data_IF_612603830881
#
_entry.id   IF_612603830881
#
_cell.length_a   1.000
_cell.length_b   1.000
_cell.length_c   1.000
_cell.angle_alpha   90.00
_cell.angle_beta   90.00
_cell.angle_gamma   90.00
#
_symmetry.space_group_name_H-M   'P 1'
#
loop_
_entity.id
_entity.type
_entity.pdbx_description
1 polymer ?
#
# COMPACT_ATOMS: atom_id res chain seq x y z
N UNK A 1 -6.85 22.94 13.69
CA UNK A 1 -6.25 21.73 13.32
C UNK A 1 -7.37 20.49 12.99
N UNK A 2 -6.95 19.64 12.11
CA UNK A 2 -8.05 18.95 12.20
C UNK A 2 -8.13 17.62 12.29
N UNK A 3 -8.15 16.65 13.02
CA UNK A 3 -7.51 15.37 13.17
C UNK A 3 -8.13 14.66 12.54
N UNK A 4 -8.07 13.78 11.65
CA UNK A 4 -8.93 12.50 10.98
C UNK A 4 -8.40 10.98 10.96
N UNK A 5 -9.18 10.15 10.97
CA UNK A 5 -8.78 8.48 10.84
C UNK A 5 -9.34 8.58 9.28
N UNK A 6 -8.22 8.11 8.73
CA UNK A 6 -8.50 7.19 7.35
C UNK A 6 -8.62 5.94 7.28
N UNK A 7 -9.21 4.88 6.46
CA UNK A 7 -9.56 3.98 6.18
C UNK A 7 -9.23 3.48 4.59
N UNK A 8 -8.17 2.92 3.94
CA UNK A 8 -8.43 2.99 2.95
C UNK A 8 -8.02 0.66 2.42
N UNK A 9 -8.86 0.90 1.36
CA UNK A 9 -8.94 -0.89 0.71
C UNK A 9 -8.21 -0.47 -0.77
N UNK A 10 -7.27 -1.07 -1.24
CA UNK A 10 -6.55 -0.78 -2.65
C UNK A 10 -6.31 -2.32 -3.08
N UNK A 11 -6.62 -1.88 -4.66
CA UNK A 11 -5.72 -3.16 -5.07
C UNK A 11 -4.27 -2.96 -5.77
N UNK A 12 -3.65 -4.23 -5.34
CA UNK A 12 -2.38 -4.09 -5.75
C UNK A 12 -1.69 -4.66 -6.99
N UNK A 13 -0.72 -4.21 -7.47
CA UNK A 13 -0.30 -4.84 -8.90
C UNK A 13 0.77 -4.03 -8.73
N UNK A 14 1.92 -4.79 -9.40
CA UNK A 14 3.74 -4.68 -9.53
C UNK A 14 3.43 -4.04 -11.58
N UNK A 15 4.05 -2.84 -11.67
CA UNK A 15 4.26 -2.03 -12.17
C UNK A 15 5.62 -2.54 -13.64
N UNK A 16 6.31 -3.16 -12.27
CA UNK A 16 7.36 -3.71 -13.40
C UNK A 16 7.82 -5.25 -12.71
N UNK A 17 7.35 -6.11 -13.16
CA UNK A 17 7.56 -7.18 -13.06
C UNK A 17 8.14 -8.03 -14.23
N UNK A 18 8.72 -9.29 -13.74
CA UNK A 18 9.40 -9.98 -14.58
C UNK A 18 8.65 -10.83 -15.84
N UNK A 19 9.37 -11.39 -16.68
CA UNK A 19 8.28 -11.87 -17.69
C UNK A 19 7.82 -13.16 -17.42
N UNK A 20 6.65 -13.18 -17.88
CA UNK A 20 5.76 -13.99 -17.18
C UNK A 20 5.38 -13.90 -16.19
N UNK A 21 5.13 -12.95 -15.27
CA UNK A 21 5.33 -12.68 -13.90
C UNK A 21 3.18 -12.31 -14.54
N UNK A 22 2.75 -13.04 -13.71
CA UNK A 22 1.26 -12.99 -13.02
C UNK A 22 0.53 -13.32 -11.71
N UNK A 23 -0.25 -12.52 -11.80
CA UNK A 23 -0.84 -12.25 -10.30
C UNK A 23 -2.42 -12.75 -10.25
N UNK A 24 -2.64 -14.55 -10.05
CA UNK A 24 -3.28 -15.31 -10.39
C UNK A 24 -4.82 -15.12 -9.75
N UNK A 25 -4.39 -14.28 -8.34
CA UNK A 25 -5.18 -14.18 -7.35
C UNK A 25 -5.36 -12.61 -7.04
N UNK A 26 -6.66 -11.59 -6.13
CA UNK A 26 -6.69 -10.70 -5.63
C UNK A 26 -5.81 -10.28 -4.78
N UNK A 27 -4.82 -9.14 -4.92
CA UNK A 27 -4.00 -8.75 -4.29
C UNK A 27 -4.35 -7.45 -4.10
N UNK A 28 -4.39 -7.39 -2.33
CA UNK A 28 -5.02 -6.10 -1.51
C UNK A 28 -3.99 -5.26 -0.79
N UNK A 29 -4.35 -3.97 -0.66
CA UNK A 29 -3.75 -3.42 0.97
C UNK A 29 -4.92 -2.76 1.76
N UNK A 30 -4.90 -3.42 2.84
CA UNK A 30 -5.75 -2.39 3.91
C UNK A 30 -4.93 -1.30 4.94
N UNK A 31 -5.29 -0.28 4.61
CA UNK A 31 -4.36 0.65 5.24
C UNK A 31 -5.38 1.44 6.28
N UNK A 32 -5.33 1.80 7.32
CA UNK A 32 -5.35 2.96 8.38
C UNK A 32 -4.97 3.61 9.27
N UNK A 33 -4.82 4.59 9.67
CA UNK A 33 -4.07 5.30 10.15
C UNK A 33 -4.94 7.21 10.71
N UNK A 34 -4.14 7.79 11.31
CA UNK A 34 -4.43 9.15 11.42
C UNK A 34 -3.08 10.40 10.98
N UNK A 35 -4.31 11.28 10.35
CA UNK A 35 -3.94 12.21 9.98
C UNK A 35 -4.10 13.27 10.36
N UNK A 36 -3.19 14.79 10.63
CA UNK A 36 -4.01 15.84 11.67
C UNK A 36 -3.95 16.48 10.30
N UNK A 37 -4.46 17.66 9.97
CA UNK A 37 -4.33 18.41 9.11
C UNK A 37 -4.57 20.17 9.37
N UNK A 38 -2.92 20.49 8.56
CA UNK A 38 -2.86 22.05 9.26
C UNK A 38 -3.62 22.97 7.85
N UNK A 39 -4.35 23.86 7.88
CA UNK A 39 -5.22 24.15 6.86
C UNK A 39 -4.07 25.74 6.87
N UNK A 40 -3.73 26.38 5.97
CA UNK A 40 -3.66 27.39 5.81
C UNK A 40 -4.31 28.83 5.70
N UNK A 41 -5.28 28.66 5.23
CA UNK A 41 -6.25 29.80 5.50
C UNK A 41 -7.77 29.80 6.09
N UNK A 42 -8.44 31.19 6.46
CA UNK A 42 -9.54 30.86 7.07
C UNK A 42 -10.95 30.20 6.38
N UNK A 43 -10.65 29.69 4.96
CA UNK A 43 -11.45 29.11 4.68
C UNK A 43 -11.40 27.71 4.70
N UNK A 44 -10.36 27.36 5.13
CA UNK A 44 -9.68 25.94 5.30
C UNK A 44 -9.76 25.03 3.91
N UNK A 45 -9.66 25.94 2.90
CA UNK A 45 -9.71 24.81 1.55
C UNK A 45 -8.52 24.65 0.62
N UNK A 46 -7.21 25.08 1.26
CA UNK A 46 -6.02 24.61 1.32
C UNK A 46 -5.26 24.53 2.91
N UNK A 47 -4.41 22.67 2.69
CA UNK A 47 -3.61 23.07 3.52
C UNK A 47 -2.76 21.55 3.51
N UNK A 48 -2.01 21.03 4.52
CA UNK A 48 -0.77 20.15 4.24
C UNK A 48 -1.37 19.16 5.92
N UNK A 49 -1.56 17.63 4.91
CA UNK A 49 -1.89 16.81 6.11
C UNK A 49 -0.23 15.89 6.39
N UNK A 50 -0.44 15.83 7.30
CA UNK A 50 0.79 14.52 8.26
C UNK A 50 0.44 13.70 9.30
N UNK A 51 0.58 12.45 8.55
CA UNK A 51 -0.13 11.22 9.35
C UNK A 51 0.96 10.13 9.85
N UNK A 52 0.53 9.00 10.49
CA UNK A 52 0.91 7.67 10.70
C UNK A 52 -0.33 6.80 10.62
N UNK A 53 0.38 5.41 10.30
CA UNK A 53 -0.59 4.48 10.07
C UNK A 53 0.18 2.92 9.99
N UNK A 54 -0.79 2.33 9.82
CA UNK A 54 -0.23 0.67 9.28
C UNK A 54 -1.24 0.71 7.60
N UNK A 55 -0.32 -0.51 7.12
CA UNK A 55 -0.62 -0.57 6.42
C UNK A 55 -0.12 -2.87 6.35
N UNK A 56 -1.67 -3.52 5.65
CA UNK A 56 -1.53 -4.70 5.62
C UNK A 56 -1.51 -4.83 4.55
N UNK A 57 -0.81 -5.51 3.86
CA UNK A 57 -1.02 -5.75 2.39
C UNK A 57 -0.99 -7.54 2.20
N UNK A 58 -1.50 -7.94 1.24
CA UNK A 58 -1.20 -9.33 0.84
C UNK A 58 -1.39 -9.59 -0.48
N UNK A 59 -0.37 -10.09 -0.59
CA UNK A 59 -0.04 -10.24 -2.89
C UNK A 59 -0.08 -11.76 -3.10
N UNK A 60 -1.09 -12.18 -4.21
CA UNK A 60 -0.64 -13.46 -4.60
C UNK A 60 -0.51 -13.48 -6.01
N UNK A 61 0.93 -14.29 -6.40
CA UNK A 61 1.43 -14.56 -7.76
C UNK A 61 1.61 -16.08 -8.07
N UNK A 62 2.56 -15.96 -9.15
CA UNK A 62 3.34 -17.07 -9.48
C UNK A 62 4.50 -17.05 -9.34
N UNK A 63 5.73 -15.92 -8.51
CA UNK A 63 6.52 -15.92 -8.58
C UNK A 63 7.22 -16.74 -6.98
N UNK A 64 7.73 -18.01 -7.24
CA UNK A 64 8.07 -18.90 -5.57
C UNK A 64 9.28 -18.09 -5.42
N UNK A 65 9.54 -17.73 -4.25
CA UNK A 65 10.42 -17.48 -3.23
C UNK A 65 11.02 -18.90 -2.78
N UNK A 66 12.35 -18.99 -2.84
CA UNK A 66 13.53 -20.25 -2.43
C UNK A 66 13.97 -19.24 -1.06
N UNK A 67 14.37 -20.09 -0.20
CA UNK A 67 15.69 -19.70 0.52
C UNK A 67 16.87 -20.56 0.47
N UNK A 68 17.96 -20.28 -0.23
CA UNK A 68 19.23 -20.83 -0.74
C UNK A 68 20.40 -20.00 -0.03
N UNK A 69 20.68 -20.86 0.99
CA UNK A 69 21.69 -20.60 1.38
C UNK A 69 22.18 -19.15 2.34
N UNK A 70 21.24 -18.61 2.87
CA UNK A 70 20.97 -16.88 3.37
C UNK A 70 20.70 -15.80 1.83
N UNK A 71 20.62 -16.58 0.93
CA UNK A 71 20.31 -15.44 -0.38
C UNK A 71 18.81 -16.39 -0.62
N UNK A 72 17.96 -15.26 -0.74
CA UNK A 72 16.60 -15.58 -1.62
C UNK A 72 16.75 -15.32 -3.01
N UNK A 73 16.13 -16.51 -3.75
CA UNK A 73 15.55 -16.65 -4.96
C UNK A 73 14.70 -16.55 -5.59
N UNK A 74 14.02 -16.08 -6.52
CA UNK A 74 12.57 -15.99 -7.23
C UNK A 74 12.77 -16.58 -8.38
N UNK A 75 11.90 -17.49 -8.39
CA UNK A 75 11.30 -18.17 -9.47
C UNK A 75 10.03 -18.02 -10.15
N UNK A 76 9.72 -18.41 -11.45
CA UNK A 76 8.39 -17.89 -12.36
C UNK A 76 7.99 -19.35 -12.12
N UNK A 77 7.07 -19.96 -11.35
CA UNK A 77 6.52 -20.82 -11.48
C UNK A 77 5.11 -21.25 -12.40
N UNK A 78 4.20 -22.24 -12.60
CA UNK A 78 2.96 -21.79 -13.12
C UNK A 78 2.13 -22.41 -12.49
N UNK A 79 0.52 -21.57 -12.92
CA UNK A 79 -0.19 -21.25 -11.86
C UNK A 79 -0.84 -22.70 -11.26
N UNK A 80 -0.66 -23.82 -12.73
CA UNK A 80 -0.70 -25.22 -11.95
C UNK A 80 -0.21 -26.01 -10.97
N UNK A 81 1.34 -25.37 -10.65
CA UNK A 81 2.01 -26.39 -9.99
C UNK A 81 2.03 -25.87 -8.25
N UNK A 82 1.17 -24.75 -7.89
CA UNK A 82 0.95 -24.83 -6.68
C UNK A 82 -1.13 -24.00 -6.07
N UNK A 83 -1.15 -24.54 -4.92
CA UNK A 83 -2.22 -23.95 -4.49
C UNK A 83 -2.52 -22.91 -3.87
N UNK A 84 -1.11 -22.13 -2.94
CA UNK A 84 -0.70 -21.27 -2.64
C UNK A 84 0.30 -20.58 -3.12
N UNK A 85 0.23 -19.02 -2.96
CA UNK A 85 2.09 -18.84 -2.92
C UNK A 85 1.00 -16.89 -3.38
N UNK A 86 1.68 -16.97 -1.73
CA UNK A 86 0.84 -15.54 -1.70
C UNK A 86 1.96 -15.12 -0.35
N UNK A 87 2.61 -13.42 -0.40
CA UNK A 87 2.98 -12.95 0.69
C UNK A 87 2.57 -11.70 1.28
N UNK A 88 2.69 -11.84 2.42
CA UNK A 88 1.92 -10.87 2.97
C UNK A 88 2.99 -9.70 4.08
N UNK A 89 2.83 -8.27 4.03
CA UNK A 89 3.89 -7.43 4.32
C UNK A 89 2.81 -6.56 5.54
N UNK A 90 3.54 -6.65 6.92
CA UNK A 90 3.12 -5.22 7.81
C UNK A 90 4.41 -4.21 7.65
N UNK A 91 3.21 -2.83 7.62
CA UNK A 91 4.44 -1.91 7.20
C UNK A 91 3.80 -0.54 8.15
N UNK A 92 4.47 0.19 8.83
CA UNK A 92 4.10 1.24 9.16
C UNK A 92 4.22 2.40 8.01
N UNK A 93 3.21 3.08 7.83
CA UNK A 93 3.46 4.17 6.92
C UNK A 93 3.24 5.91 7.33
N UNK A 94 3.71 6.86 6.59
CA UNK A 94 3.94 8.40 7.29
C UNK A 94 3.43 9.15 5.52
N UNK A 95 2.12 9.41 5.77
CA UNK A 95 1.99 10.31 4.69
C UNK A 95 1.86 11.21 5.02
N UNK A 96 2.50 12.41 4.26
CA UNK A 96 2.14 14.12 3.93
C UNK A 96 1.56 14.37 2.69
N UNK A 97 0.88 15.08 2.63
CA UNK A 97 -0.22 15.38 1.36
C UNK A 97 -0.87 17.04 1.63
N UNK A 98 -0.04 17.55 0.66
CA UNK A 98 -1.44 19.03 0.18
C UNK A 98 -2.54 18.32 -0.20
N UNK A 99 -3.51 19.64 0.63
CA UNK A 99 -4.52 19.03 0.55
C UNK A 99 -5.45 20.61 -0.29
N UNK A 100 -6.12 20.32 -1.29
CA UNK A 100 -7.30 21.25 -1.37
C UNK A 100 -8.41 20.63 -1.75
N UNK A 101 -9.73 21.83 -1.34
CA UNK A 101 -10.43 20.97 -0.81
C UNK A 101 -11.70 21.90 -1.42
N UNK A 102 -12.99 22.32 -1.75
CA UNK A 102 -14.27 23.38 -2.15
C UNK A 102 -14.73 23.42 -0.63
N UNK A 103 -14.51 23.43 0.43
CA UNK A 103 -15.23 23.41 1.90
C UNK A 103 -15.87 25.03 1.95
N UNK A 104 -16.54 24.92 2.59
CA UNK A 104 -17.19 26.11 2.83
C UNK A 104 -18.01 25.78 4.29
N UNK A 105 -17.63 26.71 5.64
CA UNK A 105 -18.23 26.80 6.58
C UNK A 105 -19.64 26.06 6.36
N UNK A 106 -20.03 25.94 6.03
CA UNK A 106 -21.89 26.21 5.56
C UNK A 106 -22.61 24.93 4.76
N UNK A 107 -21.47 23.92 4.15
CA UNK A 107 -21.51 23.72 3.69
C UNK A 107 -20.46 22.14 3.55
N UNK A 108 -21.02 20.72 3.69
CA UNK A 108 -20.58 19.92 3.83
C UNK A 108 -20.42 18.83 2.90
N UNK A 109 -20.82 19.14 1.57
CA UNK A 109 -20.29 18.11 0.49
C UNK A 109 -19.41 18.87 -0.64
N UNK A 110 -18.27 18.82 -0.25
CA UNK A 110 -17.04 19.87 -1.02
C UNK A 110 -16.70 18.45 -1.96
N UNK A 111 -16.28 19.09 -2.87
CA UNK A 111 -14.73 17.95 -3.58
C UNK A 111 -13.30 18.23 -3.09
N UNK A 112 -12.85 17.77 -2.93
CA UNK A 112 -11.57 17.36 -2.09
C UNK A 112 -10.54 16.80 -3.43
N UNK A 113 -9.28 17.35 -3.44
CA UNK A 113 -8.18 16.55 -4.14
C UNK A 113 -6.63 16.61 -3.30
N UNK A 114 -6.60 15.81 -2.84
CA UNK A 114 -4.79 15.51 -2.32
C UNK A 114 -3.78 14.84 -3.17
N UNK A 115 -2.76 15.31 -2.91
CA UNK A 115 -1.27 14.58 -3.51
C UNK A 115 -0.28 14.91 -2.57
N UNK A 116 0.22 13.36 -2.43
CA UNK A 116 1.28 13.75 -1.51
C UNK A 116 2.41 12.84 -1.57
N UNK A 117 3.35 12.22 -0.54
CA UNK A 117 4.38 11.65 -0.94
C UNK A 117 4.04 10.56 0.60
N UNK A 118 3.81 9.27 0.46
CA UNK A 118 3.69 8.27 1.31
C UNK A 118 5.41 7.53 1.90
N UNK A 119 5.96 7.51 2.48
CA UNK A 119 6.83 6.37 3.20
C UNK A 119 6.52 5.57 4.13
N UNK A 120 6.88 4.05 4.37
CA UNK A 120 7.12 3.32 4.75
C UNK A 120 7.79 2.47 5.43
N UNK A 121 7.80 1.68 6.80
CA UNK A 121 8.62 0.87 6.97
C UNK A 121 8.37 -0.18 7.21
N UNK A 122 9.22 -1.28 6.51
CA UNK A 122 8.52 -2.75 7.01
C UNK A 122 8.96 -3.56 8.01
N UNK A 123 7.66 -3.81 8.81
CA UNK A 123 7.66 -4.28 10.49
C UNK A 123 8.02 -5.66 10.15
N UNK A 124 7.29 -6.44 9.47
CA UNK A 124 7.30 -8.07 8.97
C UNK A 124 6.81 -8.46 7.34
N UNK A 125 7.29 -8.98 6.96
CA UNK A 125 7.28 -10.10 5.96
C UNK A 125 7.24 -11.27 5.67
N UNK A 126 5.75 -11.79 5.18
CA UNK A 126 5.46 -13.81 5.95
C UNK A 126 5.20 -13.43 4.23
N UNK A 127 5.92 -15.14 3.43
CA UNK A 127 6.03 -15.93 2.48
C UNK A 127 5.24 -16.95 2.34
N UNK A 128 4.39 -17.59 2.19
CA UNK A 128 3.48 -18.92 2.17
C UNK A 128 3.47 -19.68 0.79
N UNK A 129 4.37 -20.81 0.64
CA UNK A 129 3.77 -21.56 -0.59
C UNK A 129 3.30 -23.17 -0.07
N UNK A 130 2.53 -23.40 -0.77
CA UNK A 130 1.78 -24.80 -0.58
C UNK A 130 1.73 -25.13 -1.98
N UNK A 131 2.49 -26.38 -2.29
CA UNK A 131 1.93 -27.20 -3.79
C UNK A 131 2.28 -28.82 -3.24
N UNK A 132 1.34 -29.78 -4.46
CA UNK A 132 1.58 -31.19 -3.79
C UNK A 132 2.72 -31.88 -3.11
N UNK A 133 4.03 -30.92 -3.35
CA UNK A 133 5.78 -31.29 -3.13
C UNK A 133 5.90 -30.75 -1.95
N UNK A 134 5.52 -29.35 -1.59
CA UNK A 134 6.28 -28.72 -0.87
C UNK A 134 5.51 -27.63 -0.47
N UNK A 135 5.57 -27.78 1.13
CA UNK A 135 5.01 -26.70 2.01
C UNK A 135 6.02 -25.98 2.77
N UNK A 136 6.67 -24.47 2.37
CA UNK A 136 6.87 -23.91 3.57
C UNK A 136 6.54 -22.73 3.72
N UNK A 137 7.01 -21.89 4.82
CA UNK A 137 6.81 -20.66 5.48
C UNK A 137 8.01 -19.48 5.53
N UNK A 138 8.17 -18.76 4.76
CA UNK A 138 9.36 -17.89 5.31
C UNK A 138 9.24 -16.41 5.76
N UNK A 139 10.08 -16.15 6.75
CA UNK A 139 9.51 -15.21 7.76
C UNK A 139 10.89 -13.86 7.60
N UNK A 140 10.31 -12.77 8.09
CA UNK A 140 11.77 -11.73 7.44
C UNK A 140 12.41 -11.76 6.62
N UNK A 141 12.12 -11.85 5.42
CA UNK A 141 12.48 -11.56 4.04
C UNK A 141 13.15 -10.28 3.63
N UNK A 142 14.72 -10.54 2.93
CA UNK A 142 15.39 -9.10 3.02
C UNK A 142 14.99 -8.42 1.98
N UNK A 143 13.74 -8.11 1.86
CA UNK A 143 13.11 -7.01 1.67
C UNK A 143 13.69 -5.62 1.88
N UNK A 144 13.47 -4.80 0.85
CA UNK A 144 14.02 -3.27 1.36
C UNK A 144 12.76 -2.63 2.31
N UNK A 145 13.73 -2.12 3.42
CA UNK A 145 13.20 -1.85 4.88
C UNK A 145 12.27 -0.58 4.72
N UNK A 146 12.48 0.31 3.68
CA UNK A 146 12.19 1.40 3.40
C UNK A 146 11.53 1.90 1.79
N UNK A 147 10.28 2.01 1.82
CA UNK A 147 9.81 2.30 0.61
C UNK A 147 8.71 3.46 0.52
N UNK A 148 9.22 4.58 -0.15
CA UNK A 148 8.62 5.42 -0.76
C UNK A 148 7.39 5.41 -2.26
N UNK A 149 6.69 6.38 -1.99
CA UNK A 149 5.69 6.80 -3.23
C UNK A 149 4.95 7.86 -3.48
N UNK A 150 4.16 7.77 -4.67
CA UNK A 150 3.46 9.11 -4.98
C UNK A 150 2.12 8.75 -4.40
N UNK A 151 1.07 9.58 -3.51
CA UNK A 151 -0.16 9.41 -3.49
C UNK A 151 -1.11 10.13 -3.99
N UNK A 152 -2.14 9.96 -4.75
CA UNK A 152 -3.26 11.33 -5.24
C UNK A 152 -4.36 10.72 -4.78
N UNK A 153 -5.48 11.59 -4.34
CA UNK A 153 -6.65 11.37 -3.92
C UNK A 153 -7.42 11.87 -4.08
N UNK A 154 -8.60 11.78 -4.70
CA UNK A 154 -9.86 12.67 -4.81
C UNK A 154 -10.85 12.21 -4.60
N UNK A 155 -11.83 12.90 -3.94
CA UNK A 155 -12.72 12.46 -3.34
C UNK A 155 -14.28 13.73 -3.69
N UNK A 156 -15.42 13.24 -3.28
CA UNK A 156 -16.56 14.23 -2.83
C UNK A 156 -17.54 13.70 -2.08
N UNK A 157 -18.02 14.15 -0.76
CA UNK A 157 -18.69 13.74 0.22
C UNK A 157 -18.07 12.59 1.19
N UNK A 158 -18.65 11.44 0.94
CA UNK A 158 -18.22 10.37 1.66
C UNK A 158 -17.11 9.46 0.93
N UNK A 159 -17.08 9.84 -0.67
CA UNK A 159 -16.23 8.55 -1.31
C UNK A 159 -14.97 9.78 -1.93
N UNK A 160 -14.11 8.56 -1.73
CA UNK A 160 -12.53 8.43 -2.13
C UNK A 160 -12.20 8.02 -3.29
N UNK A 161 -11.35 8.24 -4.29
CA UNK A 161 -10.58 7.30 -4.90
C UNK A 161 -9.04 7.60 -4.75
N UNK A 162 -8.13 6.37 -4.31
CA UNK A 162 -6.63 6.78 -4.04
C UNK A 162 -6.09 6.25 -4.93
N UNK A 163 -4.85 6.46 -5.82
CA UNK A 163 -3.73 6.08 -6.51
C UNK A 163 -2.48 6.26 -5.50
N UNK A 164 -1.74 4.82 -5.58
CA UNK A 164 -0.55 5.03 -4.98
C UNK A 164 0.54 4.20 -5.95
N UNK A 165 1.55 5.33 -5.97
CA UNK A 165 2.62 4.41 -7.10
C UNK A 165 3.92 4.61 -6.68
N UNK A 166 4.25 3.10 -5.95
CA UNK A 166 5.87 3.43 -5.79
C UNK A 166 7.23 3.59 -6.44
N UNK A 167 7.94 4.78 -5.82
CA UNK A 167 9.04 4.72 -6.61
C UNK A 167 10.45 3.79 -6.32
N UNK A 168 10.25 3.60 -5.75
CA UNK A 168 11.46 2.23 -5.38
C UNK A 168 10.51 0.48 -5.69
N UNK A 169 11.72 0.09 -6.31
CA UNK A 169 11.45 -1.11 -6.57
C UNK A 169 11.97 -2.16 -5.19
#
# INVERSE_FOLDING_TARGET
LEDQFYLGLYYSTLTSSPENYNQNKFSSTLNFGFIRDFPFNEQRNFGVGVGVGLSLSSSNSNLKLSDLNSSVSGEIVNSEDFTKNKWNTTKIEFPFEVRWRTSTPTNYKFWRVYFGVKTSYLLKSKYKYESLNSNYTLENLPFRKTQSGITVNAGNNTWNLGLYMGLNP
#
